data_IF_983907908947
#
_entry.id   IF_983907908947
#
_cell.length_a   1.000
_cell.length_b   1.000
_cell.length_c   1.000
_cell.angle_alpha   90.00
_cell.angle_beta   90.00
_cell.angle_gamma   90.00
#
_symmetry.space_group_name_H-M   'P 1'
#
loop_
_entity.id
_entity.type
_entity.pdbx_description
1 polymer ?
#
# COMPACT_ATOMS: atom_id res chain seq x y z
N UNK A 1 16.06 -28.90 15.13
CA UNK A 1 15.32 -27.57 15.71
C UNK A 1 16.10 -26.87 14.21
N UNK A 2 14.52 -26.38 13.66
CA UNK A 2 14.78 -24.84 12.77
C UNK A 2 13.50 -25.07 12.55
N UNK A 3 12.72 -24.36 12.89
CA UNK A 3 11.02 -23.78 12.77
C UNK A 3 10.99 -22.91 12.14
N UNK A 4 10.77 -23.78 10.51
CA UNK A 4 9.75 -22.50 9.60
C UNK A 4 8.65 -22.16 9.56
N UNK A 5 8.01 -21.44 10.33
CA UNK A 5 6.32 -21.03 10.10
C UNK A 5 6.54 -20.78 8.95
N UNK A 6 6.20 -21.19 8.14
CA UNK A 6 4.84 -20.51 6.89
C UNK A 6 3.94 -19.69 6.96
N UNK A 7 4.24 -18.66 7.69
CA UNK A 7 3.16 -17.69 7.79
C UNK A 7 2.63 -17.56 5.46
N UNK A 8 1.43 -18.53 5.76
CA UNK A 8 0.53 -18.42 4.96
C UNK A 8 -0.45 -16.98 5.33
N UNK A 9 0.01 -15.97 4.79
CA UNK A 9 -1.34 -15.00 4.61
C UNK A 9 -2.25 -15.37 4.26
N UNK A 10 -3.09 -15.83 4.83
CA UNK A 10 -4.90 -16.57 4.61
C UNK A 10 -5.26 -15.33 4.28
N UNK A 11 -5.79 -15.44 2.80
CA UNK A 11 -6.54 -14.19 1.92
C UNK A 11 -8.14 -15.16 2.78
N UNK A 12 -8.20 -14.49 4.18
CA UNK A 12 -9.55 -14.41 5.01
C UNK A 12 -10.71 -13.72 3.26
N UNK A 13 -11.56 -14.46 2.66
CA UNK A 13 -12.35 -13.59 2.16
C UNK A 13 -13.37 -13.50 3.27
N UNK A 14 -13.69 -12.26 3.85
CA UNK A 14 -14.63 -12.47 4.56
C UNK A 14 -15.84 -12.13 4.18
N UNK A 15 -16.83 -13.22 4.15
CA UNK A 15 -18.52 -13.49 3.69
C UNK A 15 -18.75 -11.94 3.65
N UNK A 16 -19.45 -11.25 2.34
CA UNK A 16 -20.22 -10.70 1.72
C UNK A 16 -21.47 -10.19 2.22
N UNK A 17 -21.62 -10.10 3.20
CA UNK A 17 -22.86 -9.44 4.26
C UNK A 17 -22.88 -8.80 4.00
N UNK A 18 -24.20 -7.76 3.30
CA UNK A 18 -24.00 -6.48 2.55
C UNK A 18 -24.53 -5.53 3.77
N UNK A 19 -22.81 -5.11 4.39
CA UNK A 19 -22.71 -4.32 5.23
C UNK A 19 -22.35 -2.80 4.70
N UNK A 20 -23.75 -2.10 5.09
CA UNK A 20 -23.49 -0.73 4.39
C UNK A 20 -22.78 0.30 5.17
N UNK A 21 -21.86 0.48 4.64
CA UNK A 21 -20.42 1.52 5.48
C UNK A 21 -20.94 2.54 5.79
N UNK A 22 -20.66 2.90 7.07
CA UNK A 22 -20.98 4.53 8.02
C UNK A 22 -19.70 5.37 7.69
N UNK A 23 -19.66 6.67 7.91
CA UNK A 23 -19.15 7.70 7.77
C UNK A 23 -17.61 7.12 8.43
N UNK A 24 -17.53 6.32 10.12
CA UNK A 24 -16.68 6.51 10.62
C UNK A 24 -15.89 5.09 9.90
N UNK A 25 -16.57 4.45 9.45
CA UNK A 25 -15.77 3.16 8.87
C UNK A 25 -15.25 3.30 7.52
N UNK A 26 -15.62 4.34 6.41
CA UNK A 26 -15.10 5.06 5.58
C UNK A 26 -13.79 5.42 5.95
N UNK A 27 -13.97 6.77 7.10
CA UNK A 27 -12.89 7.66 7.27
C UNK A 27 -11.45 6.31 7.58
N UNK A 28 -11.97 5.35 8.60
CA UNK A 28 -10.93 4.40 8.71
C UNK A 28 -10.28 3.62 7.68
N UNK A 29 -10.86 3.39 6.26
CA UNK A 29 -10.84 2.96 5.31
C UNK A 29 -9.76 3.50 4.88
N UNK A 30 -10.02 4.94 4.70
CA UNK A 30 -9.37 5.83 4.03
C UNK A 30 -7.74 6.06 5.19
N UNK A 31 -7.82 6.42 6.32
CA UNK A 31 -6.86 6.46 6.60
C UNK A 31 -5.60 4.85 6.86
N UNK A 32 -6.24 3.92 6.43
CA UNK A 32 -5.56 2.71 6.48
C UNK A 32 -4.88 2.44 5.63
N UNK A 33 -5.89 3.20 4.47
CA UNK A 33 -4.73 2.79 2.93
C UNK A 33 -3.74 3.65 3.08
N UNK A 34 -4.18 5.11 3.28
CA UNK A 34 -2.54 6.28 2.78
C UNK A 34 -2.11 5.69 3.78
N UNK A 35 -1.51 5.07 4.95
CA UNK A 35 -0.53 5.36 5.70
C UNK A 35 0.32 3.47 4.84
N UNK A 36 -0.55 3.02 4.42
CA UNK A 36 -0.39 1.59 3.75
C UNK A 36 0.33 1.77 2.26
N UNK A 37 0.08 2.93 1.93
CA UNK A 37 0.25 3.29 0.43
C UNK A 37 1.47 4.39 0.50
N UNK A 38 1.85 5.00 1.75
CA UNK A 38 3.15 5.56 2.41
C UNK A 38 3.89 4.84 2.59
N UNK A 39 3.89 3.49 3.25
CA UNK A 39 4.79 2.64 3.30
C UNK A 39 5.32 2.36 1.92
N UNK A 40 4.39 1.67 1.63
CA UNK A 40 4.90 1.15 -0.27
C UNK A 40 5.43 2.55 -0.55
N UNK A 41 5.69 3.26 -1.00
CA UNK A 41 5.80 4.12 -1.62
C UNK A 41 7.15 4.37 -0.99
N UNK A 42 7.98 4.61 0.19
CA UNK A 42 9.23 4.84 0.92
C UNK A 42 9.99 3.05 0.84
N UNK A 43 9.50 2.23 0.74
CA UNK A 43 10.36 0.91 0.26
C UNK A 43 10.39 0.67 -0.62
N UNK A 44 9.55 1.48 -2.02
CA UNK A 44 9.37 1.04 -3.39
C UNK A 44 11.08 2.22 -3.81
N UNK A 45 10.60 3.23 -2.71
CA UNK A 45 11.91 4.22 -3.15
C UNK A 45 13.50 3.53 -2.39
N UNK A 46 13.37 3.09 -1.26
CA UNK A 46 14.70 2.35 -1.10
C UNK A 46 15.00 1.13 -1.58
N UNK A 47 14.48 0.21 -2.29
CA UNK A 47 14.27 -1.00 -3.31
C UNK A 47 15.08 -0.39 -4.44
N UNK A 48 14.79 0.79 -4.98
CA UNK A 48 14.84 1.10 -6.26
C UNK A 48 16.39 1.78 -6.26
N UNK A 49 17.16 2.18 -4.88
CA UNK A 49 18.65 2.46 -4.33
C UNK A 49 19.37 1.45 -4.62
N UNK A 50 18.80 0.12 -4.33
CA UNK A 50 20.13 -1.01 -4.69
C UNK A 50 19.48 -1.76 -5.84
N UNK A 51 18.64 -1.22 -6.55
CA UNK A 51 18.21 -1.85 -7.98
C UNK A 51 19.22 -1.03 -8.83
N UNK A 52 19.39 0.32 -8.83
CA UNK A 52 19.98 1.02 -9.54
C UNK A 52 21.42 0.78 -9.93
N UNK A 53 22.03 -0.34 -8.91
CA UNK A 53 23.89 -0.54 -8.77
C UNK A 53 23.67 -1.85 -10.08
N UNK A 54 22.31 -2.22 -10.01
CA UNK A 54 22.13 -3.70 -10.93
C UNK A 54 21.76 -3.33 -12.24
N UNK A 55 20.69 -2.78 -12.29
CA UNK A 55 20.14 -2.30 -13.80
C UNK A 55 19.20 -0.87 -13.13
N UNK A 56 19.64 0.24 -14.06
CA UNK A 56 18.88 1.60 -13.77
C UNK A 56 17.83 1.64 -14.11
N UNK A 57 17.55 0.92 -15.40
CA UNK A 57 16.22 0.71 -15.95
C UNK A 57 15.31 0.43 -15.29
N UNK A 58 15.40 -0.73 -14.55
CA UNK A 58 14.72 -1.57 -13.55
C UNK A 58 14.18 -0.35 -12.23
N UNK A 59 15.44 0.38 -11.83
CA UNK A 59 14.98 1.36 -10.94
C UNK A 59 14.57 2.34 -11.08
N UNK A 60 14.66 2.86 -12.02
CA UNK A 60 13.67 4.10 -12.95
C UNK A 60 12.22 3.41 -12.83
N UNK A 61 11.47 2.16 -13.16
CA UNK A 61 10.71 2.22 -13.01
C UNK A 61 9.86 2.11 -12.10
N UNK A 62 10.60 1.71 -10.93
CA UNK A 62 10.18 1.62 -9.54
C UNK A 62 10.05 2.41 -8.86
N UNK A 63 10.89 3.82 -8.92
CA UNK A 63 11.06 4.91 -8.75
C UNK A 63 9.14 5.34 -9.10
N UNK A 64 9.07 5.63 -10.56
CA UNK A 64 7.63 5.60 -11.07
C UNK A 64 6.90 4.59 -10.04
N UNK A 65 6.95 3.56 -10.19
CA UNK A 65 5.71 3.07 -9.01
C UNK A 65 5.85 4.11 -7.94
N UNK A 66 6.42 4.13 -7.48
CA UNK A 66 6.60 4.87 -6.02
C UNK A 66 5.71 6.35 -5.89
N UNK A 67 6.07 7.20 -6.99
CA UNK A 67 5.20 8.48 -7.94
C UNK A 67 3.97 8.12 -7.83
N UNK A 68 3.52 7.24 -8.50
CA UNK A 68 2.20 7.10 -9.01
C UNK A 68 1.35 6.59 -7.82
N UNK A 69 2.18 5.78 -6.43
CA UNK A 69 1.71 5.32 -5.34
C UNK A 69 1.52 7.03 -4.24
N UNK A 70 1.94 7.73 -4.52
CA UNK A 70 1.99 8.99 -3.60
C UNK A 70 0.92 9.65 -4.10
N UNK A 71 0.74 10.06 -5.55
CA UNK A 71 -0.32 10.31 -6.41
C UNK A 71 -1.34 9.71 -5.61
N UNK A 72 -1.62 8.54 -6.00
CA UNK A 72 -2.84 7.23 -5.72
C UNK A 72 -3.17 8.23 -3.78
N UNK A 73 -2.04 8.44 -3.08
CA UNK A 73 -2.45 8.60 -1.68
C UNK A 73 -2.91 10.02 -1.70
N UNK A 74 -2.78 10.93 -2.11
CA UNK A 74 -2.88 12.40 -2.67
C UNK A 74 -4.26 12.16 -2.94
N UNK A 75 -4.97 11.21 -3.63
CA UNK A 75 -6.69 10.98 -3.79
C UNK A 75 -6.95 10.45 -2.82
N UNK A 76 -6.50 9.17 -2.27
CA UNK A 76 -7.13 9.42 -0.68
C UNK A 76 -7.20 10.56 -0.01
N UNK A 77 -6.36 11.23 0.54
CA UNK A 77 -6.44 12.30 1.46
C UNK A 77 -7.58 13.38 1.24
N UNK A 78 -7.41 13.37 -0.21
CA UNK A 78 -8.86 14.21 -0.41
C UNK A 78 -10.22 13.63 -0.50
N UNK A 79 -9.99 12.43 -0.62
CA UNK A 79 -11.39 11.88 -0.23
C UNK A 79 -11.59 11.74 1.24
N UNK A 80 -10.73 11.42 2.03
CA UNK A 80 -10.26 11.60 3.58
C UNK A 80 -11.19 12.79 3.90
N UNK A 81 -11.18 14.27 3.25
CA UNK A 81 -11.76 15.18 3.71
C UNK A 81 -12.79 15.57 3.22
N UNK A 82 -13.71 14.59 2.61
CA UNK A 82 -14.85 14.47 2.39
C UNK A 82 -15.98 13.75 2.76
N UNK A 83 -15.32 13.43 3.86
CA UNK A 83 -16.35 12.55 4.70
C UNK A 83 -16.55 12.64 5.77
#
# INVERSE_FOLDING_TARGET
MHEHESHTHELQTHDLHKHELNAHEIEHLLEHWIEHNKSHSESFRARAKEIELVNPKAAARVREAAELMDACTAKLVEAAGEV
#
